data_IF_753114284333
#
_entry.id   IF_753114284333
#
_cell.length_a   1.000
_cell.length_b   1.000
_cell.length_c   1.000
_cell.angle_alpha   90.00
_cell.angle_beta   90.00
_cell.angle_gamma   90.00
#
_symmetry.space_group_name_H-M   'P 1'
#
loop_
_entity.id
_entity.type
_entity.pdbx_description
1 polymer ?
#
# COMPACT_ATOMS: atom_id res chain seq x y z
N UNK A 1 -0.16 26.37 -1.36
CA UNK A 1 -1.24 24.89 -0.75
C UNK A 1 0.19 24.11 -0.82
N UNK A 2 0.74 23.62 0.37
CA UNK A 2 1.77 22.52 0.58
C UNK A 2 1.29 21.14 -0.12
N UNK A 3 1.73 19.88 -0.36
CA UNK A 3 1.05 18.91 -0.41
C UNK A 3 1.02 18.30 0.66
N UNK A 4 1.12 18.61 2.07
CA UNK A 4 0.26 17.77 3.23
C UNK A 4 -1.14 18.59 2.96
N UNK A 5 -1.21 20.13 2.69
CA UNK A 5 -2.28 20.59 2.42
C UNK A 5 -3.06 19.76 1.66
N UNK A 6 -2.42 19.22 0.55
CA UNK A 6 -3.52 19.39 -0.30
C UNK A 6 -3.82 17.50 -0.16
N UNK A 7 -3.18 16.90 0.62
CA UNK A 7 -3.64 15.23 0.93
C UNK A 7 -5.15 15.78 1.90
N UNK A 8 -4.80 16.63 2.63
CA UNK A 8 -5.74 16.30 4.13
C UNK A 8 -6.77 17.65 3.36
N UNK A 9 -6.83 18.30 2.66
CA UNK A 9 -8.09 18.97 1.75
C UNK A 9 -8.93 17.42 0.86
N UNK A 10 -7.85 16.85 0.41
CA UNK A 10 -8.33 15.58 -0.10
C UNK A 10 -9.28 14.72 0.33
N UNK A 11 -9.00 14.79 1.71
CA UNK A 11 -9.36 13.74 2.66
C UNK A 11 -8.86 12.26 2.70
N UNK A 12 -7.01 12.22 2.05
CA UNK A 12 -6.69 10.97 1.82
C UNK A 12 -5.80 10.65 3.09
N UNK A 13 -5.62 11.74 4.18
CA UNK A 13 -4.72 10.95 5.62
C UNK A 13 -5.57 10.67 6.42
N UNK A 14 -5.50 9.13 6.77
CA UNK A 14 -6.03 8.52 7.71
C UNK A 14 -5.84 8.82 9.08
N UNK A 15 -4.71 7.72 9.00
CA UNK A 15 -3.70 7.85 10.68
C UNK A 15 -2.89 8.03 10.48
N UNK A 16 -1.80 8.85 11.07
CA UNK A 16 -0.45 9.07 11.03
C UNK A 16 0.43 8.57 12.64
N UNK A 17 1.72 8.62 12.27
CA UNK A 17 2.36 8.04 13.59
C UNK A 17 3.28 9.27 14.46
N UNK A 18 3.13 10.33 13.10
CA UNK A 18 3.51 11.46 13.99
C UNK A 18 3.25 12.78 12.78
N UNK A 19 2.17 13.60 12.46
CA UNK A 19 2.01 14.22 11.53
C UNK A 19 2.72 15.47 11.59
N UNK A 20 3.72 15.79 12.33
CA UNK A 20 4.62 16.92 12.63
C UNK A 20 5.77 16.68 11.69
N UNK A 21 6.51 15.57 11.71
CA UNK A 21 7.56 15.08 10.99
C UNK A 21 7.33 15.00 9.79
N UNK A 22 6.06 13.83 9.59
CA UNK A 22 5.90 13.55 8.14
C UNK A 22 5.29 14.72 7.03
N UNK A 23 4.62 15.77 7.67
CA UNK A 23 4.69 16.93 7.65
C UNK A 23 5.72 17.90 7.00
N UNK A 24 6.73 18.24 7.76
CA UNK A 24 7.96 18.52 7.34
C UNK A 24 8.74 18.24 6.18
N UNK A 25 8.56 16.57 6.41
CA UNK A 25 9.30 15.93 5.30
C UNK A 25 9.06 15.86 3.76
N UNK A 26 7.61 15.49 4.24
CA UNK A 26 7.07 15.80 2.82
C UNK A 26 6.90 16.69 2.12
N UNK A 27 6.33 17.76 2.84
CA UNK A 27 6.51 19.08 2.20
C UNK A 27 7.87 19.81 1.54
N UNK A 28 8.79 19.16 2.10
CA UNK A 28 10.51 20.05 1.60
C UNK A 28 11.08 18.62 1.20
N UNK A 29 10.39 17.54 0.27
CA UNK A 29 10.51 16.87 -0.86
C UNK A 29 11.89 16.15 0.03
N UNK A 30 11.92 15.89 0.95
CA UNK A 30 13.08 14.81 1.81
C UNK A 30 12.56 13.71 1.80
N UNK A 31 11.24 13.09 2.03
CA UNK A 31 10.55 11.94 2.50
C UNK A 31 11.35 10.71 1.63
N UNK A 32 11.93 9.61 1.64
CA UNK A 32 12.14 8.53 0.90
C UNK A 32 10.68 7.74 1.74
N UNK A 33 9.95 7.15 1.44
CA UNK A 33 8.76 6.30 1.49
C UNK A 33 8.47 5.30 0.79
N UNK A 34 7.87 4.31 0.89
CA UNK A 34 7.57 3.19 0.33
C UNK A 34 6.43 2.73 0.27
N UNK A 35 4.94 1.96 -0.69
CA UNK A 35 3.89 1.53 -0.18
C UNK A 35 4.24 0.08 -0.73
N UNK A 36 3.68 -0.96 -0.63
CA UNK A 36 3.77 -2.38 -0.93
C UNK A 36 2.62 -2.88 -1.91
N UNK A 37 3.00 -3.53 -2.57
CA UNK A 37 2.27 -4.21 -3.65
C UNK A 37 1.87 -5.89 -3.61
N UNK A 38 1.25 -6.36 -2.96
CA UNK A 38 1.52 -8.15 -3.18
C UNK A 38 0.57 -8.19 -4.71
N UNK A 39 1.58 -8.86 -5.61
CA UNK A 39 1.02 -9.38 -6.66
C UNK A 39 -0.33 -10.79 -7.15
N UNK A 40 -1.39 -10.29 -6.16
CA UNK A 40 -2.12 -11.22 -6.39
C UNK A 40 -2.96 -11.44 -7.52
N UNK A 41 -2.61 -10.57 -8.75
CA UNK A 41 -3.38 -10.85 -10.02
C UNK A 41 -2.42 -9.99 -11.18
N UNK A 42 -2.44 -9.79 -12.66
CA UNK A 42 -1.53 -9.65 -13.39
C UNK A 42 -2.18 -8.23 -13.84
N UNK A 43 -2.84 -7.82 -13.02
CA UNK A 43 -3.20 -6.52 -13.15
C UNK A 43 -3.53 -5.32 -11.93
N UNK A 44 -2.83 -4.45 -11.96
CA UNK A 44 -3.31 -3.59 -10.95
C UNK A 44 -4.82 -3.25 -11.49
N UNK A 45 -5.37 -2.81 -9.99
CA UNK A 45 -7.06 -2.40 -9.90
C UNK A 45 -7.30 -1.16 -9.53
N UNK A 46 -8.53 -0.49 -9.63
CA UNK A 46 -9.00 0.72 -8.69
C UNK A 46 -8.49 1.45 -7.48
N UNK A 47 -8.24 0.07 -6.72
CA UNK A 47 -7.66 -0.06 -5.75
C UNK A 47 -6.35 0.29 -5.43
N UNK A 48 -5.50 -0.17 -6.35
CA UNK A 48 -4.06 0.09 -6.53
C UNK A 48 -3.64 1.85 -6.73
N UNK A 49 -4.62 2.02 -7.97
CA UNK A 49 -4.62 3.35 -8.65
C UNK A 49 -4.57 4.59 -7.38
N UNK A 50 -5.94 3.98 -6.31
CA UNK A 50 -5.45 5.41 -5.52
C UNK A 50 -3.91 5.60 -4.75
N UNK A 51 -3.58 4.48 -3.98
CA UNK A 51 -2.05 4.29 -3.82
C UNK A 51 -1.08 5.37 -5.19
N UNK A 52 -0.80 4.79 -6.30
CA UNK A 52 0.12 5.41 -7.73
C UNK A 52 -0.67 6.66 -7.11
N UNK A 53 -1.78 7.07 -7.13
CA UNK A 53 -1.80 8.93 -7.49
C UNK A 53 -1.37 9.61 -6.31
N UNK A 54 -1.12 8.68 -4.78
CA UNK A 54 -0.80 9.41 -3.66
C UNK A 54 0.60 9.02 -4.12
N UNK A 55 1.70 8.67 -4.92
CA UNK A 55 2.84 8.55 -4.57
C UNK A 55 2.97 9.57 -6.06
N UNK A 56 2.65 9.62 -6.68
CA UNK A 56 2.63 10.44 -8.39
C UNK A 56 2.69 11.71 -7.38
N UNK A 57 1.89 12.41 -6.58
CA UNK A 57 1.58 13.57 -6.09
C UNK A 57 2.43 13.47 -5.14
N UNK A 58 3.15 13.09 -4.17
CA UNK A 58 4.66 12.74 -3.49
C UNK A 58 5.70 12.94 -4.33
N UNK A 59 5.82 12.05 -5.32
CA UNK A 59 7.09 12.62 -6.15
C UNK A 59 7.38 14.02 -6.95
N UNK A 60 6.05 14.13 -7.87
CA UNK A 60 6.08 15.40 -7.98
C UNK A 60 6.22 16.80 -6.87
N UNK A 61 6.04 16.38 -5.58
CA UNK A 61 6.62 17.50 -4.62
C UNK A 61 8.33 17.11 -4.30
N UNK A 62 8.83 16.45 -4.78
CA UNK A 62 10.40 16.01 -5.17
C UNK A 62 10.82 14.83 -3.64
N UNK A 63 9.94 14.43 -3.38
CA UNK A 63 10.01 13.16 -2.71
C UNK A 63 10.36 11.51 -3.04
N UNK A 64 10.97 10.81 -3.15
CA UNK A 64 11.38 9.84 -3.39
C UNK A 64 10.52 9.04 -3.23
N UNK A 65 9.31 8.14 -4.06
CA UNK A 65 9.06 6.77 -3.82
C UNK A 65 9.48 5.63 -4.16
N UNK A 66 9.80 4.16 -3.35
CA UNK A 66 9.50 2.99 -3.71
C UNK A 66 8.43 2.49 -3.50
N UNK A 67 8.63 1.59 -4.84
CA UNK A 67 7.46 0.45 -4.99
C UNK A 67 7.65 -0.16 -4.75
N UNK A 68 7.57 -1.35 -3.61
CA UNK A 68 7.85 -2.75 -3.40
C UNK A 68 7.11 -3.78 -3.84
N UNK A 69 7.44 -4.66 -4.61
CA UNK A 69 6.68 -5.60 -4.88
C UNK A 69 6.78 -6.97 -3.93
N UNK A 70 5.60 -7.69 -3.76
CA UNK A 70 5.68 -8.40 -3.15
C UNK A 70 5.63 -9.84 -3.36
N UNK A 71 6.77 -10.40 -3.84
CA UNK A 71 7.44 -11.24 -3.99
C UNK A 71 7.49 -12.36 -3.55
N UNK A 72 8.29 -11.99 -2.29
CA UNK A 72 8.26 -12.98 -1.13
C UNK A 72 7.16 -12.90 -0.40
N UNK A 73 6.41 -11.99 -0.01
CA UNK A 73 4.89 -11.61 0.85
C UNK A 73 3.79 -12.25 -0.17
N UNK A 74 3.70 -12.11 -1.63
CA UNK A 74 2.75 -12.49 -2.00
C UNK A 74 2.42 -14.19 -2.12
N UNK A 75 3.50 -14.78 -1.83
CA UNK A 75 3.59 -16.81 -1.38
C UNK A 75 2.94 -16.99 -0.51
N UNK A 76 2.62 -15.74 0.83
CA UNK A 76 1.98 -16.07 2.16
C UNK A 76 0.61 -15.94 1.76
N UNK A 77 0.61 -14.05 1.16
CA UNK A 77 -0.48 -13.54 1.73
C UNK A 77 -0.68 -12.80 2.69
N UNK A 78 -1.81 -11.80 2.60
CA UNK A 78 -1.62 -10.56 3.65
C UNK A 78 -3.63 -10.75 4.20
N UNK A 79 -3.43 -11.32 5.57
CA UNK A 79 -4.73 -11.41 6.02
C UNK A 79 -5.97 -10.41 6.24
N UNK A 80 -5.02 -9.07 6.23
CA UNK A 80 -5.42 -7.85 6.60
C UNK A 80 -6.66 -7.52 5.11
N UNK A 81 -8.12 -6.98 6.40
CA UNK A 81 -9.29 -6.67 5.70
C UNK A 81 -9.59 -7.70 4.66
N UNK A 82 -9.60 -9.09 5.70
CA UNK A 82 -10.15 -10.45 4.51
C UNK A 82 -10.80 -11.46 5.33
N UNK A 83 -11.82 -11.82 5.31
CA UNK A 83 -12.49 -12.99 6.36
C UNK A 83 -12.06 -14.84 5.89
N UNK A 84 -10.97 -14.67 4.78
CA UNK A 84 -10.52 -16.15 4.15
C UNK A 84 -9.67 -16.10 3.88
N UNK A 85 -8.73 -17.60 4.29
CA UNK A 85 -7.36 -17.81 3.90
C UNK A 85 -6.88 -17.12 2.05
N UNK A 86 -5.81 -16.63 1.00
CA UNK A 86 -5.62 -16.49 0.02
C UNK A 86 -5.11 -17.93 -0.21
N UNK A 87 -5.62 -17.97 -1.59
CA UNK A 87 -4.83 -19.35 -2.63
C UNK A 87 -3.37 -19.00 -2.75
N UNK A 88 -2.78 -20.33 -2.64
CA UNK A 88 -0.89 -19.97 -2.80
C UNK A 88 -0.73 -20.29 -4.22
N UNK A 89 -0.30 -19.21 -4.73
CA UNK A 89 0.43 -19.05 -5.78
C UNK A 89 1.67 -19.64 -6.83
N UNK A 90 1.94 -20.10 -7.46
CA UNK A 90 3.43 -20.81 -7.83
C UNK A 90 4.32 -19.40 -7.81
N UNK A 91 5.66 -19.41 -7.65
CA UNK A 91 6.70 -18.86 -8.11
C UNK A 91 6.90 -17.74 -9.45
N UNK A 92 6.00 -18.63 -10.54
CA UNK A 92 6.22 -18.32 -11.69
C UNK A 92 5.49 -17.26 -12.26
N UNK A 93 3.47 -17.93 -11.05
CA UNK A 93 2.36 -16.70 -11.38
C UNK A 93 2.87 -15.45 -11.11
N UNK A 94 3.29 -15.45 -9.26
CA UNK A 94 4.14 -14.48 -8.86
C UNK A 94 4.83 -13.57 -9.75
N UNK A 95 5.79 -14.12 -10.28
CA UNK A 95 6.61 -13.70 -10.91
C UNK A 95 6.43 -12.75 -12.90
N UNK A 96 5.09 -13.45 -12.91
CA UNK A 96 4.38 -12.93 -14.32
C UNK A 96 3.54 -11.45 -13.85
N UNK A 97 2.97 -11.51 -12.43
CA UNK A 97 2.11 -10.87 -11.97
C UNK A 97 3.24 -9.42 -11.50
N UNK A 98 4.14 -9.57 -11.16
CA UNK A 98 5.20 -8.90 -10.69
C UNK A 98 5.20 -8.32 -12.32
N UNK A 99 5.77 -8.88 -13.44
CA UNK A 99 6.47 -8.31 -14.54
C UNK A 99 5.13 -7.42 -15.37
N UNK A 100 3.56 -8.04 -14.88
CA UNK A 100 2.73 -7.05 -15.53
C UNK A 100 2.27 -5.90 -14.87
N UNK A 101 2.52 -6.22 -13.02
CA UNK A 101 2.45 -4.63 -12.81
C UNK A 101 3.68 -3.44 -12.65
N UNK A 102 4.75 -3.81 -13.26
CA UNK A 102 6.09 -3.04 -13.52
C UNK A 102 5.75 -2.31 -14.75
N UNK A 103 5.07 -2.88 -15.39
CA UNK A 103 4.63 -2.17 -16.59
C UNK A 103 3.80 -1.04 -16.50
N UNK A 104 2.88 -1.60 -15.63
CA UNK A 104 1.57 -0.19 -15.49
C UNK A 104 2.17 0.58 -14.68
N UNK A 105 2.95 0.48 -12.94
CA UNK A 105 3.26 1.09 -12.32
C UNK A 105 4.34 2.14 -13.79
N UNK A 106 5.07 1.50 -14.21
CA UNK A 106 5.76 3.25 -15.38
C UNK A 106 5.44 3.87 -15.93
N UNK A 107 3.63 3.76 -15.96
CA UNK A 107 3.03 5.06 -16.72
C UNK A 107 2.73 6.15 -15.57
N UNK A 108 2.46 5.87 -14.33
CA UNK A 108 2.52 6.61 -13.60
C UNK A 108 3.24 7.14 -13.05
N UNK A 109 4.78 7.00 -12.16
CA UNK A 109 5.92 6.96 -12.08
C UNK A 109 6.97 6.89 -12.40
N UNK A 110 7.67 8.12 -12.19
CA UNK A 110 8.60 8.14 -13.29
C UNK A 110 9.74 7.73 -12.23
N UNK A 111 10.30 6.58 -12.65
CA UNK A 111 11.70 5.89 -12.42
C UNK A 111 13.08 6.13 -12.75
N UNK A 112 13.22 6.83 -13.78
CA UNK A 112 14.75 7.54 -14.38
C UNK A 112 15.31 7.89 -13.16
N UNK A 113 16.49 8.12 -13.50
CA UNK A 113 17.70 9.05 -12.72
C UNK A 113 17.13 8.72 -10.86
N UNK A 114 16.33 7.56 -11.30
CA UNK A 114 16.80 7.60 -9.04
C UNK A 114 15.83 8.39 -8.61
N UNK A 115 14.80 9.22 -9.52
CA UNK A 115 13.78 9.83 -9.02
C UNK A 115 12.47 8.71 -8.18
N UNK A 116 12.65 7.25 -8.93
CA UNK A 116 11.84 6.39 -8.08
C UNK A 116 12.52 4.62 -7.88
N UNK A 117 11.71 4.15 -7.13
CA UNK A 117 12.71 2.87 -6.90
C UNK A 117 11.54 1.68 -6.90
N UNK A 118 11.68 0.48 -8.04
CA UNK A 118 10.72 -0.74 -7.98
C UNK A 118 12.07 -1.75 -7.17
N UNK A 119 11.40 -2.12 -6.37
CA UNK A 119 12.32 -2.94 -5.17
C UNK A 119 11.28 -4.69 -4.89
N UNK A 120 11.79 -5.49 -4.85
CA UNK A 120 11.49 -6.95 -4.90
C UNK A 120 11.56 -7.78 -3.39
N UNK A 121 10.59 -7.69 -2.54
CA UNK A 121 10.66 -7.83 -1.31
C UNK A 121 11.35 -9.45 -1.46
N UNK A 122 11.18 -10.44 -2.92
CA UNK A 122 11.94 -12.10 -2.73
C UNK A 122 13.59 -11.80 -2.25
N UNK A 123 14.06 -10.28 -2.76
CA UNK A 123 15.46 -10.68 -2.96
C UNK A 123 16.16 -10.54 -1.54
N UNK A 124 15.33 -10.56 -0.44
CA UNK A 124 15.73 -10.65 1.04
C UNK A 124 15.21 -11.66 1.15
N UNK A 125 13.34 -11.73 1.66
CA UNK A 125 12.94 -12.57 2.39
C UNK A 125 12.88 -13.99 2.05
N UNK A 126 13.27 -14.58 0.07
CA UNK A 126 13.39 -15.57 0.20
C UNK A 126 14.55 -16.79 0.52
N UNK A 127 15.80 -15.58 0.63
CA UNK A 127 17.01 -16.08 1.70
C UNK A 127 17.07 -16.22 3.28
N UNK A 128 15.96 -15.97 3.38
CA UNK A 128 16.04 -15.34 5.46
C UNK A 128 16.49 -17.01 5.64
N UNK A 129 17.37 -17.47 6.88
CA UNK A 129 17.40 -18.12 7.48
C UNK A 129 16.31 -18.46 8.92
N UNK A 130 15.55 -19.77 8.98
CA UNK A 130 14.23 -19.48 9.87
C UNK A 130 15.02 -19.28 11.08
N UNK A 131 16.10 -20.15 11.69
CA UNK A 131 16.53 -20.10 12.90
C UNK A 131 16.89 -18.53 13.05
N UNK A 132 17.85 -17.81 12.67
CA UNK A 132 18.40 -17.03 12.43
C UNK A 132 17.15 -15.36 12.76
N UNK A 133 16.24 -15.11 11.82
CA UNK A 133 14.93 -14.23 11.94
C UNK A 133 14.45 -14.95 13.17
N UNK A 134 14.09 -16.31 13.65
CA UNK A 134 13.62 -16.30 14.79
C UNK A 134 14.43 -15.87 16.11
N UNK A 135 15.91 -15.54 16.22
CA UNK A 135 16.64 -15.32 17.36
C UNK A 135 17.10 -13.61 16.92
N UNK A 136 16.84 -12.98 15.88
CA UNK A 136 17.24 -11.74 15.58
C UNK A 136 15.89 -11.05 15.70
N UNK A 137 14.94 -11.14 14.97
CA UNK A 137 13.82 -10.67 14.98
C UNK A 137 12.78 -10.91 15.22
N UNK A 138 12.17 -12.24 15.97
CA UNK A 138 11.38 -12.81 16.64
C UNK A 138 11.21 -11.71 18.45
N UNK A 139 12.11 -11.56 18.97
CA UNK A 139 11.92 -11.19 20.13
C UNK A 139 11.91 -9.53 20.65
N UNK A 140 11.55 -8.78 18.91
CA UNK A 140 10.76 -8.03 18.87
C UNK A 140 9.48 -7.96 18.39
N UNK A 141 8.77 -9.08 19.05
CA UNK A 141 7.27 -9.29 18.40
C UNK A 141 6.90 -9.92 19.53
N UNK A 142 5.71 -8.78 20.48
CA UNK A 142 4.97 -9.83 21.32
C UNK A 142 3.66 -10.51 20.45
N UNK A 143 3.77 -11.97 20.88
CA UNK A 143 2.33 -12.86 20.03
C UNK A 143 1.01 -11.93 21.16
N UNK A 144 1.15 -11.91 22.26
CA UNK A 144 -0.21 -11.11 23.07
C UNK A 144 -0.54 -9.53 21.96
N UNK A 145 0.31 -9.03 21.73
CA UNK A 145 0.29 -7.87 21.44
C UNK A 145 -0.22 -7.97 19.93
N UNK A 146 0.59 -8.75 19.34
CA UNK A 146 -0.15 -8.52 17.49
C UNK A 146 -1.53 -9.40 17.85
N UNK A 147 -1.69 -10.70 18.31
CA UNK A 147 -3.73 -10.96 18.89
C UNK A 147 -4.31 -10.18 18.85
N UNK A 148 -3.64 -9.05 19.52
CA UNK A 148 -4.82 -7.57 19.87
C UNK A 148 -5.24 -7.16 18.58
N UNK A 149 -4.64 -6.47 18.09
CA UNK A 149 -4.74 -6.09 16.69
C UNK A 149 -6.21 -6.57 16.33
N UNK A 150 -7.35 -5.87 15.25
CA UNK A 150 -8.57 -5.92 14.82
C UNK A 150 -7.85 -6.94 13.42
N UNK A 151 -7.38 -6.96 12.49
CA UNK A 151 -6.81 -7.94 11.99
C UNK A 151 -6.73 -9.10 12.03
N UNK A 152 -6.33 -9.74 13.19
CA UNK A 152 -6.09 -10.88 14.14
C UNK A 152 -7.30 -11.61 14.26
N UNK A 153 -8.15 -10.78 15.14
CA UNK A 153 -9.11 -10.86 16.09
C UNK A 153 -10.56 -11.37 14.77
N UNK A 154 -10.44 -10.64 13.94
CA UNK A 154 -11.54 -10.85 12.80
C UNK A 154 -10.72 -12.85 12.22
N UNK A 155 -9.79 -12.83 12.40
CA UNK A 155 -9.09 -13.60 11.69
C UNK A 155 -9.70 -15.05 12.64
N UNK A 156 -9.17 -14.98 13.76
CA UNK A 156 -9.07 -16.38 15.03
C UNK A 156 -10.18 -16.33 15.40
N UNK A 157 -11.60 -15.77 14.86
CA UNK A 157 -12.75 -16.79 15.00
C UNK A 157 -13.08 -17.31 13.83
N UNK A 158 -12.13 -17.30 12.68
CA UNK A 158 -12.41 -18.77 11.55
C UNK A 158 -11.26 -19.14 11.34
N UNK A 159 -10.23 -19.05 12.29
CA UNK A 159 -8.82 -19.92 12.03
C UNK A 159 -7.68 -19.06 11.49
N UNK A 160 -7.06 -18.60 11.99
CA UNK A 160 -6.04 -18.01 11.77
C UNK A 160 -4.68 -18.92 11.90
N UNK A 161 -4.23 -19.28 10.47
CA UNK A 161 -2.69 -19.99 10.28
C UNK A 161 -2.11 -19.61 10.85
N UNK A 162 -0.96 -20.24 10.84
CA UNK A 162 0.87 -19.69 11.88
C UNK A 162 1.17 -19.43 10.40
N UNK A 163 1.23 -19.27 9.20
CA UNK A 163 1.54 -18.79 8.21
C UNK A 163 1.06 -16.87 7.92
N UNK A 164 -0.05 -17.10 8.02
CA UNK A 164 -0.79 -15.88 7.86
C UNK A 164 -0.19 -14.53 8.91
N UNK A 165 -0.67 -15.02 10.52
CA UNK A 165 0.21 -15.11 11.63
C UNK A 165 1.54 -14.24 11.18
N UNK A 166 2.30 -14.83 10.86
CA UNK A 166 3.80 -14.17 10.03
C UNK A 166 4.00 -13.14 9.23
N UNK A 167 2.63 -13.01 8.42
CA UNK A 167 2.85 -11.83 7.38
C UNK A 167 3.24 -10.28 7.93
N UNK A 168 2.81 -10.14 9.37
CA UNK A 168 3.30 -8.79 9.82
C UNK A 168 4.42 -8.73 10.11
N UNK A 169 5.45 -9.47 10.50
CA UNK A 169 6.71 -10.33 10.92
C UNK A 169 7.35 -9.38 9.54
N UNK A 170 6.99 -10.85 8.53
CA UNK A 170 7.79 -10.07 7.23
C UNK A 170 7.63 -8.87 6.69
N UNK A 171 6.26 -8.09 6.70
CA UNK A 171 5.92 -6.48 6.28
C UNK A 171 7.28 -5.54 7.03
N UNK A 172 7.03 -6.27 8.24
CA UNK A 172 7.98 -5.36 9.16
C UNK A 172 9.06 -5.28 8.71
N UNK A 173 9.45 -6.79 8.46
CA UNK A 173 11.03 -7.02 8.26
C UNK A 173 11.29 -6.09 6.79
N UNK A 174 10.43 -6.13 5.87
CA UNK A 174 10.67 -5.20 4.82
C UNK A 174 11.17 -3.66 5.06
N UNK A 175 10.08 -3.54 5.95
CA UNK A 175 10.24 -1.52 5.96
C UNK A 175 11.87 -1.41 6.47
N UNK A 176 12.44 -2.41 7.78
CA UNK A 176 13.50 -2.27 8.38
C UNK A 176 14.32 -2.56 7.19
N UNK A 177 14.68 -3.62 5.90
CA UNK A 177 15.36 -3.44 5.17
C UNK A 177 15.26 -2.36 4.24
N UNK A 178 14.25 -2.01 3.81
CA UNK A 178 14.48 -0.90 3.44
C UNK A 178 14.48 0.23 3.66
N UNK A 179 14.64 0.69 5.13
CA UNK A 179 15.60 1.54 5.87
C UNK A 179 16.79 1.81 5.78
N UNK A 180 17.30 -0.14 6.19
CA UNK A 180 19.34 0.30 5.60
C UNK A 180 19.52 0.34 4.46
N UNK A 181 18.71 -0.53 3.52
CA UNK A 181 19.09 -0.67 2.14
C UNK A 181 19.20 0.92 1.57
N UNK A 182 18.33 1.56 1.85
CA UNK A 182 17.68 2.60 0.64
C UNK A 182 17.13 3.35 1.77
N UNK A 183 17.61 4.28 2.75
CA UNK A 183 16.98 5.08 3.15
C UNK A 183 15.79 5.38 3.74
N UNK A 184 14.79 4.64 3.38
CA UNK A 184 13.42 4.48 3.76
C UNK A 184 13.09 5.16 4.65
N UNK A 185 12.68 6.47 5.15
CA UNK A 185 12.24 6.40 7.17
C UNK A 185 10.39 6.41 6.87
N UNK A 186 9.86 6.35 5.78
CA UNK A 186 8.21 6.18 5.70
C UNK A 186 7.50 4.91 5.42
N UNK A 187 6.73 4.46 5.44
CA UNK A 187 5.60 3.32 5.20
C UNK A 187 4.25 4.39 4.91
N UNK A 188 3.43 4.14 3.57
CA UNK A 188 2.49 4.81 3.63
C UNK A 188 1.39 3.00 2.72
N UNK A 189 0.29 2.94 3.12
CA UNK A 189 -0.28 2.38 2.83
C UNK A 189 -2.06 2.51 2.99
N UNK A 190 -2.56 1.19 2.68
CA UNK A 190 -4.05 1.37 2.87
C UNK A 190 -4.22 1.72 4.56
N UNK A 191 -5.66 1.67 5.18
CA UNK A 191 -5.54 1.95 6.76
C UNK A 191 -5.86 0.73 7.01
N UNK A 192 -6.42 -0.48 6.40
CA UNK A 192 -6.26 -1.58 6.73
C UNK A 192 -5.12 -1.89 7.20
N UNK A 193 -3.79 -1.61 6.57
CA UNK A 193 -2.54 -1.70 6.96
C UNK A 193 -1.89 -0.63 8.03
N UNK A 194 -2.72 -0.61 8.85
CA UNK A 194 -1.89 0.17 10.02
C UNK A 194 -1.33 -0.82 11.19
N UNK A 195 -1.81 -1.29 11.31
CA UNK A 195 -1.13 -2.18 12.92
C UNK A 195 0.13 -3.52 11.96
N UNK A 196 -0.20 -3.60 10.27
CA UNK A 196 1.03 -3.90 10.04
C UNK A 196 2.40 -2.99 9.98
N UNK A 197 2.18 -1.71 9.87
CA UNK A 197 2.82 -0.91 9.48
C UNK A 197 3.82 -0.31 10.98
N UNK A 198 2.85 -0.11 11.89
CA UNK A 198 3.24 -0.23 13.25
C UNK A 198 4.43 -1.17 13.46
N UNK A 199 4.40 -2.17 13.38
CA UNK A 199 5.45 -3.88 13.25
C UNK A 199 6.32 -2.96 13.24
N UNK A 200 6.76 -2.46 11.66
CA UNK A 200 7.83 -1.96 11.05
C UNK A 200 8.65 -0.92 12.03
N UNK A 201 8.09 0.30 11.79
CA UNK A 201 7.94 1.27 13.00
C UNK A 201 9.17 0.87 13.94
N UNK A 202 8.26 -0.21 15.06
CA UNK A 202 8.82 -0.52 15.88
C UNK A 202 10.01 -1.49 16.01
N UNK A 203 10.08 -2.28 15.11
CA UNK A 203 11.15 -3.03 15.00
C UNK A 203 12.67 -1.92 14.35
N UNK A 204 12.28 -1.13 13.41
CA UNK A 204 13.16 -0.18 13.03
C UNK A 204 13.87 0.36 14.53
N UNK A 205 13.17 1.23 15.67
CA UNK A 205 13.15 1.77 16.88
C UNK A 205 13.78 0.64 17.35
N UNK A 206 13.20 -0.70 18.23
CA UNK A 206 14.15 -1.72 18.91
C UNK A 206 15.38 -1.68 18.23
N UNK A 207 15.38 -2.09 16.96
CA UNK A 207 17.01 -2.67 16.52
C UNK A 207 17.92 -1.52 16.22
N UNK A 208 17.36 -0.27 15.65
CA UNK A 208 18.45 0.79 15.05
C UNK A 208 19.01 1.73 15.95
N UNK A 209 17.87 1.58 16.75
CA UNK A 209 17.43 3.09 18.07
C UNK A 209 17.36 4.45 17.12
N UNK A 210 16.43 4.24 15.74
CA UNK A 210 16.34 5.12 14.87
C UNK A 210 14.30 5.41 14.52
N UNK A 211 14.26 6.64 14.31
CA UNK A 211 12.90 6.89 13.92
C UNK A 211 12.18 6.32 12.58
N UNK A 212 11.20 5.99 12.21
CA UNK A 212 10.87 5.23 11.08
C UNK A 212 9.12 5.94 11.13
N UNK A 213 8.75 6.73 10.33
CA UNK A 213 6.85 6.97 10.25
C UNK A 213 6.18 5.79 9.63
N UNK A 214 4.90 5.88 9.70
CA UNK A 214 3.74 5.84 9.00
C UNK A 214 2.57 6.42 8.76
N UNK A 215 2.01 6.32 7.77
CA UNK A 215 0.71 7.31 7.20
C UNK A 215 -0.14 6.27 6.31
N UNK A 216 -1.26 5.83 6.67
CA UNK A 216 -2.20 5.49 5.96
C UNK A 216 -3.21 6.19 5.48
N UNK A 217 -3.67 5.51 4.72
CA UNK A 217 -4.74 6.41 3.44
C UNK A 217 -6.31 6.18 3.81
N UNK A 218 -6.83 6.69 3.71
CA UNK A 218 -8.74 6.58 3.51
C UNK A 218 -8.91 5.34 2.32
N UNK A 219 -9.59 4.42 3.07
CA UNK A 219 -9.85 3.23 1.88
C UNK A 219 -10.88 3.74 0.73
N UNK A 220 -10.84 3.30 -0.23
CA UNK A 220 -12.01 3.93 -1.41
C UNK A 220 -13.16 3.05 -1.32
N UNK A 221 -13.93 3.47 -0.40
CA UNK A 221 -15.24 2.59 0.35
C UNK A 221 -16.36 3.71 -0.48
N UNK A 222 -17.44 2.93 -1.13
CA UNK A 222 -18.47 3.48 -1.48
C UNK A 222 -19.71 4.27 0.14
N UNK A 223 -20.44 4.99 -0.37
CA UNK A 223 -21.54 5.83 0.35
C UNK A 223 -22.27 4.26 1.58
N UNK A 224 -21.71 2.93 0.97
CA UNK A 224 -22.15 1.75 1.97
C UNK A 224 -21.29 1.35 2.76
N UNK A 225 -20.22 1.57 2.65
CA UNK A 225 -18.95 1.50 3.11
C UNK A 225 -18.13 0.04 2.53
N UNK A 226 -18.51 0.10 0.83
CA UNK A 226 -17.84 -1.08 0.63
C UNK A 226 -16.73 -0.62 -0.65
N UNK A 227 -15.86 -1.59 -0.03
CA UNK A 227 -14.62 -1.41 -1.08
C UNK A 227 -15.18 -0.98 -2.45
N UNK A 228 -15.18 -0.29 -3.21
CA UNK A 228 -14.57 0.97 -4.33
C UNK A 228 -13.69 -0.72 -5.41
N UNK A 229 -14.23 -0.28 -6.97
CA UNK A 229 -13.22 -1.09 -7.75
C UNK A 229 -13.40 -2.95 -7.34
N UNK A 230 -14.49 -3.33 -7.14
CA UNK A 230 -15.08 -4.48 -6.76
C UNK A 230 -16.53 -4.66 -7.26
N UNK A 231 -16.61 -5.41 -8.50
CA UNK A 231 -18.31 -5.99 -8.95
C UNK A 231 -18.38 -7.33 -8.67
N UNK A 232 -19.30 -7.56 -9.29
CA UNK A 232 -19.93 -8.72 -8.87
C UNK A 232 -19.05 -9.80 -10.14
N UNK A 233 -18.09 -9.18 -10.95
CA UNK A 233 -17.47 -10.09 -12.22
C UNK A 233 -15.97 -9.87 -11.63
N UNK A 234 -15.97 -9.19 -10.71
CA UNK A 234 -14.44 -9.62 -10.08
C UNK A 234 -13.88 -8.03 -9.77
N UNK A 235 -12.85 -7.20 -10.35
CA UNK A 235 -12.06 -5.89 -9.83
C UNK A 235 -12.27 -5.28 -11.65
N UNK A 236 -11.85 -4.11 -11.19
CA UNK A 236 -12.00 -2.89 -12.20
C UNK A 236 -10.62 -2.81 -12.67
N UNK A 237 -10.28 -3.40 -13.55
CA UNK A 237 -8.52 -3.54 -13.54
C UNK A 237 -8.21 -1.75 -14.33
N UNK A 238 -7.23 -1.99 -14.03
CA UNK A 238 -6.33 -0.69 -15.25
C UNK A 238 -5.76 -1.31 -16.43
N UNK A 239 -5.76 -2.74 -16.72
CA UNK A 239 -5.43 -3.54 -17.76
C UNK A 239 -6.32 -3.39 -18.82
N UNK A 240 -6.38 -2.30 -20.11
CA UNK A 240 -7.55 -2.06 -20.97
C UNK A 240 -7.94 -3.80 -21.93
N UNK A 241 -7.36 -4.70 -21.60
CA UNK A 241 -7.52 -5.98 -21.63
C UNK A 241 -8.41 -6.68 -20.86
N UNK A 242 -8.41 -6.26 -19.97
CA UNK A 242 -9.28 -7.44 -18.77
C UNK A 242 -10.89 -6.25 -18.34
N UNK A 243 -10.56 -4.61 -18.59
CA UNK A 243 -11.71 -3.67 -18.09
C UNK A 243 -11.42 -3.02 -19.64
N UNK A 244 -12.34 -3.53 -20.30
CA UNK A 244 -12.32 -2.11 -21.41
C UNK A 244 -12.28 -0.87 -21.19
N UNK A 245 -11.69 0.19 -21.92
CA UNK A 245 -11.80 1.58 -21.46
C UNK A 245 -13.21 2.41 -21.62
N UNK A 246 -13.75 1.70 -22.60
CA UNK A 246 -15.41 1.90 -22.49
C UNK A 246 -16.16 1.27 -20.46
N UNK A 247 -15.64 0.11 -19.98
CA UNK A 247 -16.68 0.13 -19.37
C UNK A 247 -15.47 0.17 -18.23
N UNK A 248 -14.88 0.50 -18.19
CA UNK A 248 -14.24 1.66 -17.17
C UNK A 248 -14.47 3.12 -17.11
N UNK A 249 -15.04 3.79 -17.86
CA UNK A 249 -15.59 5.44 -18.40
C UNK A 249 -17.06 4.82 -17.38
N UNK A 250 -18.05 3.45 -18.14
CA UNK A 250 -19.29 3.50 -17.76
C UNK A 250 -19.00 3.31 -16.01
N UNK A 251 -18.25 2.56 -15.21
CA UNK A 251 -17.87 2.34 -13.72
C UNK A 251 -18.11 3.33 -13.15
N UNK A 252 -16.98 4.87 -13.72
CA UNK A 252 -17.41 6.14 -13.00
C UNK A 252 -17.93 6.85 -13.07
N UNK A 253 -18.56 6.60 -14.56
CA UNK A 253 -20.02 7.18 -15.03
C UNK A 253 -21.04 7.15 -13.89
N UNK A 254 -21.44 5.73 -13.34
CA UNK A 254 -22.49 5.33 -12.79
C UNK A 254 -22.24 5.45 -11.03
N UNK A 255 -21.07 5.51 -10.58
CA UNK A 255 -21.13 6.21 -9.14
C UNK A 255 -22.16 6.92 -8.95
N UNK A 256 -22.79 6.30 -7.94
CA UNK A 256 -23.60 7.28 -6.96
C UNK A 256 -23.44 8.60 -6.81
N UNK A 257 -24.42 9.56 -7.18
CA UNK A 257 -24.08 10.72 -6.13
C UNK A 257 -23.08 11.36 -5.09
N UNK A 258 -23.75 10.72 -4.55
CA UNK A 258 -23.23 10.95 -2.96
C UNK A 258 -21.59 10.48 -3.06
N UNK A 259 -20.68 9.90 -3.95
CA UNK A 259 -19.49 9.29 -3.93
C UNK A 259 -19.08 10.06 -4.86
N UNK A 260 -19.49 10.79 -5.71
CA UNK A 260 -19.00 11.44 -6.92
C UNK A 260 -18.04 12.29 -6.55
N UNK A 261 -18.10 13.35 -5.14
CA UNK A 261 -16.84 14.11 -5.26
C UNK A 261 -15.64 13.35 -4.08
N UNK A 262 -16.22 12.53 -3.75
CA UNK A 262 -15.20 12.14 -2.77
C UNK A 262 -13.95 11.33 -3.96
N UNK A 263 -14.73 10.40 -4.98
CA UNK A 263 -13.79 10.07 -6.37
C UNK A 263 -13.12 10.99 -6.64
N UNK A 264 -13.37 12.29 -6.86
CA UNK A 264 -12.87 13.32 -7.54
C UNK A 264 -12.07 13.94 -6.53
N UNK A 265 -12.20 14.29 -6.05
CA UNK A 265 -10.68 14.18 -4.68
C UNK A 265 -9.94 13.37 -4.45
N UNK A 266 -10.19 12.32 -4.72
CA UNK A 266 -8.92 10.90 -3.79
C UNK A 266 -7.93 10.92 -5.42
N UNK A 267 -9.25 10.72 -6.24
CA UNK A 267 -8.78 10.05 -7.66
C UNK A 267 -8.19 11.03 -8.87
N UNK A 268 -8.33 12.28 -8.69
CA UNK A 268 -8.22 13.25 -9.78
C UNK A 268 -7.35 14.43 -9.51
N UNK A 269 -6.93 15.28 -10.16
CA UNK A 269 -6.32 16.56 -9.79
C UNK A 269 -7.35 17.46 -9.19
N UNK A 270 -8.57 17.75 -9.53
CA UNK A 270 -9.52 18.17 -9.08
C UNK A 270 -9.79 18.10 -7.73
N UNK A 271 -9.84 19.90 -6.83
CA UNK A 271 -10.31 19.53 -5.73
C UNK A 271 -10.95 20.18 -4.96
N UNK A 272 -11.64 21.14 -5.59
CA UNK A 272 -12.78 21.86 -5.14
C UNK A 272 -14.22 21.86 -5.97
N UNK A 273 -13.96 21.93 -7.50
CA UNK A 273 -14.97 21.94 -9.05
C UNK A 273 -14.16 21.01 -9.68
N UNK A 274 -15.36 20.23 -10.43
CA UNK A 274 -14.99 20.47 -11.89
C UNK A 274 -15.12 21.26 -12.89
N UNK A 275 -14.66 21.58 -14.02
CA UNK A 275 -15.21 22.11 -14.79
C UNK A 275 -15.74 21.65 -15.73
N UNK A 276 -17.17 22.19 -15.60
CA UNK A 276 -17.41 21.62 -16.77
C UNK A 276 -17.67 22.10 -18.44
N UNK A 277 -18.28 21.68 -19.22
CA UNK A 277 -17.66 22.09 -20.29
C UNK A 277 -18.83 23.00 -20.33
N UNK A 278 -20.23 23.43 -19.74
CA UNK A 278 -20.84 23.82 -20.23
C UNK A 278 -21.04 25.39 -18.97
N UNK A 279 -19.61 25.44 -18.26
CA UNK A 279 -19.99 26.63 -17.78
C UNK A 279 -18.65 27.49 -18.09
#
# INVERSE_FOLDING_TARGET
MTVWDELKARGLIAQVTDEEEIKEMVNNGKATFYIGFDPTADSLHVGHFMALCLMKRLQMAGNKPIALLGGGTGMIGDPSGRSDMRQMMTVETIQHNIDCFKKQMERFIDFSDGKALMVNNADWLMNLNYVEVLRDVGPHFSVNRMLSHECYKQRMERGLTFLEFNYMIMQSYDFYMLYQKYGCTMQFGGDDQWANMLGGTELIRRKLGKDAYAMTITLLLNSEGKKMGKTQSGAVWLDPEKTSPFDFYQYWRNVDDADVIKCMRLLTCLLYTSPSPRD
#
